data_IF_696090235910
#
_entry.id   IF_696090235910
#
_cell.length_a   1.000
_cell.length_b   1.000
_cell.length_c   1.000
_cell.angle_alpha   90.00
_cell.angle_beta   90.00
_cell.angle_gamma   90.00
#
_symmetry.space_group_name_H-M   'P 1'
#
loop_
_entity.id
_entity.type
_entity.pdbx_description
1 polymer ?
#
# COMPACT_ATOMS: atom_id res chain seq x y z
N UNK A 1 -3.18 25.58 -13.83
CA UNK A 1 -3.28 24.90 -12.93
C UNK A 1 -1.90 25.53 -12.14
N UNK A 2 -2.19 25.90 -11.11
CA UNK A 2 -1.75 26.52 -9.96
C UNK A 2 -0.90 25.69 -9.14
N UNK A 3 0.32 26.27 -8.88
CA UNK A 3 1.07 25.01 -8.17
C UNK A 3 1.03 24.95 -7.18
N UNK A 4 0.48 23.38 -6.40
CA UNK A 4 0.63 23.41 -4.90
C UNK A 4 1.85 23.55 -4.16
N UNK A 5 1.70 24.68 -3.12
CA UNK A 5 1.78 24.77 -2.14
C UNK A 5 2.54 23.30 -1.49
N UNK A 6 3.65 23.31 -1.22
CA UNK A 6 4.15 21.54 0.15
C UNK A 6 4.32 22.49 0.95
N UNK A 7 3.71 22.13 1.78
CA UNK A 7 3.62 23.08 3.44
C UNK A 7 4.98 21.94 3.71
N UNK A 8 5.82 22.73 4.43
CA UNK A 8 7.09 22.47 4.74
C UNK A 8 7.10 21.55 5.60
N UNK A 9 7.89 20.50 5.85
CA UNK A 9 7.53 19.64 7.26
C UNK A 9 8.32 20.08 8.95
N UNK A 10 7.43 21.22 9.18
CA UNK A 10 8.67 22.25 10.32
C UNK A 10 7.87 22.79 11.07
N UNK A 11 6.65 23.15 11.32
CA UNK A 11 5.44 23.87 11.89
C UNK A 11 4.12 23.52 12.12
N UNK A 12 3.69 23.12 13.27
CA UNK A 12 1.96 23.11 13.37
C UNK A 12 1.39 24.61 13.53
N UNK A 13 0.23 24.54 12.38
CA UNK A 13 -0.31 25.76 12.24
C UNK A 13 0.06 26.81 11.15
N UNK A 14 0.97 26.25 10.37
CA UNK A 14 1.51 27.12 9.09
C UNK A 14 0.60 27.22 8.10
N UNK A 15 -0.24 25.96 7.81
CA UNK A 15 -0.91 25.91 6.21
C UNK A 15 -2.26 26.22 6.42
N UNK A 16 -2.55 27.07 5.65
CA UNK A 16 -4.47 27.30 5.45
C UNK A 16 -4.68 25.90 5.19
N UNK A 17 -5.83 25.43 6.06
CA UNK A 17 -6.48 24.41 5.68
C UNK A 17 -6.57 24.19 4.21
N UNK A 18 -6.51 23.01 3.74
CA UNK A 18 -6.73 22.77 2.19
C UNK A 18 -7.75 22.46 2.00
N UNK A 19 -8.61 23.40 2.02
CA UNK A 19 -10.23 23.29 1.71
C UNK A 19 -10.99 22.41 0.89
N UNK A 20 -9.82 21.84 -0.20
CA UNK A 20 -10.35 21.00 -1.26
C UNK A 20 -10.00 19.44 -0.90
N UNK A 21 -9.70 19.39 0.63
CA UNK A 21 -9.69 17.91 0.75
C UNK A 21 -10.21 17.46 2.55
N UNK A 22 -10.77 16.48 2.70
CA UNK A 22 -11.13 15.73 3.70
C UNK A 22 -11.22 14.47 3.83
N UNK A 23 -11.18 14.14 4.92
CA UNK A 23 -10.79 12.78 5.12
C UNK A 23 -11.82 11.84 5.27
N UNK A 24 -12.59 10.54 4.76
CA UNK A 24 -13.33 9.79 4.41
C UNK A 24 -12.84 8.99 5.89
N UNK A 25 -13.12 8.87 6.92
CA UNK A 25 -13.32 8.02 8.32
C UNK A 25 -14.35 6.88 8.28
N UNK A 26 -13.90 5.74 8.66
CA UNK A 26 -14.71 4.43 9.21
C UNK A 26 -15.57 5.12 10.41
N UNK A 27 -15.11 6.08 11.13
CA UNK A 27 -15.95 5.92 12.66
C UNK A 27 -15.43 5.28 13.76
N UNK A 28 -14.11 4.20 13.04
CA UNK A 28 -13.49 3.20 14.23
C UNK A 28 -12.34 3.88 14.63
N UNK A 29 -11.99 4.05 16.01
CA UNK A 29 -10.55 4.07 16.65
C UNK A 29 -9.50 3.09 16.33
N UNK A 30 -9.79 1.54 15.84
CA UNK A 30 -9.41 0.29 15.76
C UNK A 30 -8.67 0.96 14.56
N UNK A 31 -7.22 0.36 14.49
CA UNK A 31 -6.05 0.01 13.55
C UNK A 31 -6.49 -0.86 13.15
N UNK A 32 -6.75 -1.29 11.86
CA UNK A 32 -6.83 -2.56 11.08
C UNK A 32 -8.46 -3.14 11.00
N UNK A 33 -9.44 -2.27 11.21
CA UNK A 33 -11.27 -2.65 11.93
C UNK A 33 -11.32 -3.93 11.12
N UNK A 34 -12.07 -5.31 12.02
CA UNK A 34 -12.20 -6.14 11.07
C UNK A 34 -13.63 -6.74 11.55
N UNK A 35 -14.45 -6.41 10.75
CA UNK A 35 -14.95 -6.50 9.39
C UNK A 35 -14.39 -5.09 8.84
N UNK A 36 -13.95 -4.82 7.37
CA UNK A 36 -13.11 -3.46 6.92
C UNK A 36 -14.31 -2.97 6.72
N UNK A 37 -13.90 -1.44 6.70
CA UNK A 37 -14.85 -0.65 6.24
C UNK A 37 -15.89 -0.78 5.24
N UNK A 38 -16.98 -0.33 5.11
CA UNK A 38 -18.29 -0.70 4.51
C UNK A 38 -18.01 -0.14 2.67
N UNK A 39 -17.05 1.16 2.85
CA UNK A 39 -16.98 1.55 1.73
C UNK A 39 -15.76 1.03 0.71
N UNK A 40 -15.43 0.14 1.33
CA UNK A 40 -14.40 -0.81 0.55
C UNK A 40 -14.64 -1.91 -0.14
N UNK A 41 -14.68 -2.30 -1.70
CA UNK A 41 -15.07 -3.16 -2.45
C UNK A 41 -14.71 -4.60 -1.81
N UNK A 42 -15.35 -6.10 -2.45
CA UNK A 42 -15.27 -6.77 -2.19
C UNK A 42 -13.49 -7.47 -1.99
N UNK A 43 -12.93 -6.46 -2.93
CA UNK A 43 -11.90 -6.88 -3.08
C UNK A 43 -11.04 -5.99 -2.64
N UNK A 44 -11.05 -5.17 -1.44
CA UNK A 44 -10.70 -4.22 -0.79
C UNK A 44 -9.57 -3.43 -1.23
N UNK A 45 -9.85 -2.45 -2.33
CA UNK A 45 -9.43 -1.87 -3.35
C UNK A 45 -10.03 -0.73 -3.38
N UNK A 46 -9.66 0.01 -2.89
CA UNK A 46 -10.35 1.89 -3.57
C UNK A 46 -9.24 2.56 -3.92
N UNK A 47 -9.01 3.58 -5.66
CA UNK A 47 -8.40 3.85 -5.76
C UNK A 47 -8.22 5.31 -6.22
N UNK A 48 -7.14 6.04 -6.57
CA UNK A 48 -6.64 7.49 -6.53
C UNK A 48 -7.96 7.64 -7.85
N UNK A 49 -8.64 8.86 -7.95
CA UNK A 49 -9.23 8.86 -9.35
C UNK A 49 -10.34 7.93 -9.42
N UNK A 50 -11.19 7.10 -8.13
CA UNK A 50 -12.75 7.16 -7.84
C UNK A 50 -13.37 7.99 -7.43
N UNK A 51 -14.56 8.00 -7.16
CA UNK A 51 -15.42 9.11 -6.95
C UNK A 51 -16.77 8.33 -6.21
N UNK A 52 -16.98 9.53 -5.67
CA UNK A 52 -18.02 9.23 -4.92
C UNK A 52 -19.06 10.82 -4.81
N UNK A 53 -20.16 10.28 -5.25
CA UNK A 53 -21.32 10.97 -4.90
C UNK A 53 -22.22 11.12 -4.02
N UNK A 54 -22.94 12.28 -3.57
CA UNK A 54 -23.65 12.11 -2.18
C UNK A 54 -23.20 11.62 -0.70
N UNK A 55 -22.40 11.90 -0.53
CA UNK A 55 -21.21 11.36 0.48
C UNK A 55 -22.16 12.25 1.99
N UNK A 56 -23.12 11.41 2.36
CA UNK A 56 -23.62 12.09 4.08
C UNK A 56 -22.97 11.25 5.22
N UNK A 57 -22.94 11.73 6.21
CA UNK A 57 -21.86 12.00 7.31
C UNK A 57 -21.85 12.90 8.24
N UNK A 58 -21.25 12.68 9.30
CA UNK A 58 -20.93 13.69 10.64
C UNK A 58 -19.97 14.08 10.58
N UNK A 59 -19.24 15.42 10.31
CA UNK A 59 -18.15 16.16 10.44
C UNK A 59 -17.69 15.98 12.15
N UNK A 60 -16.30 15.21 11.23
CA UNK A 60 -15.34 15.13 12.89
C UNK A 60 -14.11 16.04 12.74
N UNK A 61 -13.23 16.34 13.99
CA UNK A 61 -11.85 16.45 13.73
C UNK A 61 -10.84 15.35 14.36
N UNK A 62 -10.02 15.07 13.66
CA UNK A 62 -8.89 14.41 14.96
C UNK A 62 -7.99 14.56 14.12
N UNK A 63 -6.66 14.44 14.70
CA UNK A 63 -5.00 14.30 14.55
C UNK A 63 -5.22 15.57 13.45
N UNK A 64 -4.98 16.90 13.55
CA UNK A 64 -5.49 17.92 13.03
C UNK A 64 -6.07 18.12 11.94
N UNK A 65 -6.86 17.24 11.09
CA UNK A 65 -7.81 17.08 9.61
C UNK A 65 -9.01 16.83 10.30
N UNK A 66 -9.78 17.65 9.19
CA UNK A 66 -11.20 17.29 9.17
C UNK A 66 -11.56 15.56 8.58
N UNK A 67 -12.61 15.14 9.55
CA UNK A 67 -13.20 13.64 8.47
C UNK A 67 -14.65 13.88 8.36
N UNK A 68 -14.85 12.99 7.96
CA UNK A 68 -16.33 12.45 7.48
C UNK A 68 -16.40 11.21 7.55
N UNK A 69 -17.73 11.20 9.01
CA UNK A 69 -18.25 9.94 9.62
C UNK A 69 -19.41 9.31 8.46
N UNK A 70 -19.11 8.81 7.96
CA UNK A 70 -20.31 8.36 7.23
C UNK A 70 -21.82 7.62 7.75
N UNK A 71 -22.83 8.33 7.30
CA UNK A 71 -23.72 7.69 8.27
C UNK A 71 -24.76 6.81 7.33
N UNK A 72 -24.66 6.31 6.38
CA UNK A 72 -24.89 5.57 5.12
C UNK A 72 -23.88 4.88 4.60
N UNK A 73 -24.18 3.92 3.60
CA UNK A 73 -23.25 3.03 2.99
C UNK A 73 -22.61 4.15 2.12
N UNK A 74 -21.48 3.94 1.71
CA UNK A 74 -20.57 4.97 0.65
C UNK A 74 -20.51 4.16 -0.46
N UNK A 75 -21.06 4.47 -1.86
CA UNK A 75 -20.48 3.84 -2.89
C UNK A 75 -20.28 4.32 -4.06
N UNK A 76 -18.78 4.17 -4.36
CA UNK A 76 -17.56 4.70 -5.30
C UNK A 76 -17.70 3.95 -6.35
N UNK A 77 -17.78 4.85 -7.63
CA UNK A 77 -17.83 4.81 -9.15
C UNK A 77 -16.42 4.58 -9.20
N UNK A 78 -15.64 3.71 -10.09
CA UNK A 78 -14.67 3.01 -10.45
C UNK A 78 -14.01 3.92 -11.38
N UNK A 79 -13.57 4.60 -11.46
CA UNK A 79 -12.88 5.48 -12.77
C UNK A 79 -11.38 5.33 -13.06
N UNK A 80 -10.93 4.68 -11.62
CA UNK A 80 -8.89 3.93 -12.27
C UNK A 80 -9.11 2.75 -11.60
N UNK A 81 -9.91 1.91 -13.04
CA UNK A 81 -9.62 0.35 -13.00
C UNK A 81 -8.22 0.00 -12.97
N UNK A 82 -7.43 -1.15 -12.08
CA UNK A 82 -6.55 -1.41 -12.36
C UNK A 82 -6.38 -2.24 -13.40
N UNK A 83 -5.13 -2.12 -14.59
CA UNK A 83 -4.50 -2.60 -15.90
C UNK A 83 -4.83 -4.12 -15.06
N UNK A 84 -5.31 -4.95 -16.32
CA UNK A 84 -4.82 -6.77 -16.30
C UNK A 84 -3.52 -6.85 -16.12
N UNK A 85 -2.39 -6.03 -16.83
CA UNK A 85 -1.17 -6.46 -16.65
C UNK A 85 0.08 -4.94 -17.34
N UNK A 86 0.96 -5.41 -17.33
CA UNK A 86 2.11 -3.91 -17.32
C UNK A 86 2.14 -3.76 -18.81
N UNK A 87 2.11 -2.44 -18.80
CA UNK A 87 1.89 -1.33 -19.93
C UNK A 87 2.81 -2.22 -21.20
N UNK A 88 2.66 -2.20 -22.21
CA UNK A 88 3.42 -2.65 -23.54
C UNK A 88 4.53 -1.72 -24.05
N UNK A 89 6.01 -1.98 -23.38
CA UNK A 89 6.70 -1.46 -23.85
C UNK A 89 7.74 -1.91 -25.15
N UNK A 90 6.84 -2.73 -26.09
CA UNK A 90 7.25 -2.87 -27.68
C UNK A 90 8.24 -3.72 -27.41
N UNK A 91 8.10 -4.72 -28.29
CA UNK A 91 9.38 -5.81 -29.10
C UNK A 91 11.07 -4.92 -29.00
N UNK A 92 11.70 -5.76 -27.98
CA UNK A 92 12.87 -5.64 -27.86
C UNK A 92 13.16 -6.78 -27.44
N UNK A 93 14.83 -7.24 -27.67
CA UNK A 93 15.51 -8.14 -27.67
C UNK A 93 15.41 -8.79 -26.04
N UNK A 94 15.56 -7.22 -25.12
CA UNK A 94 15.48 -7.61 -23.58
C UNK A 94 14.44 -6.92 -22.94
N UNK A 95 14.01 -7.73 -22.25
CA UNK A 95 13.00 -6.84 -21.67
C UNK A 95 13.80 -6.78 -19.87
N UNK A 96 13.95 -5.72 -19.11
CA UNK A 96 14.37 -4.96 -18.31
C UNK A 96 13.45 -4.90 -17.12
N UNK A 97 13.43 -5.22 -15.95
CA UNK A 97 12.34 -4.73 -15.27
C UNK A 97 13.20 -3.95 -13.62
N UNK A 98 12.76 -3.25 -12.67
CA UNK A 98 12.65 -3.24 -11.86
C UNK A 98 11.53 -3.30 -10.63
N UNK A 99 11.80 -4.31 -9.76
CA UNK A 99 10.41 -4.51 -8.85
C UNK A 99 10.02 -4.47 -7.32
N UNK A 100 9.89 -3.63 -6.93
CA UNK A 100 10.06 -3.46 -5.06
C UNK A 100 9.28 -4.52 -4.41
N UNK A 101 9.50 -5.26 -3.98
CA UNK A 101 8.96 -6.52 -3.35
C UNK A 101 8.50 -6.20 -2.40
N UNK A 102 8.34 -5.32 -1.56
CA UNK A 102 7.26 -4.61 -0.51
C UNK A 102 7.70 -5.98 0.85
N UNK A 103 9.50 -4.98 1.11
CA UNK A 103 9.77 -5.93 2.20
C UNK A 103 9.93 -7.49 2.22
N UNK A 104 9.91 -8.12 0.90
CA UNK A 104 10.07 -9.36 0.87
C UNK A 104 11.30 -10.34 1.70
N UNK A 105 10.21 -10.47 2.97
CA UNK A 105 11.99 -11.16 4.38
C UNK A 105 11.16 -12.25 4.36
N UNK A 106 12.03 -13.48 4.28
CA UNK A 106 11.34 -15.00 5.08
C UNK A 106 11.68 -15.05 6.06
N UNK A 107 12.54 -14.26 6.80
CA UNK A 107 12.26 -14.09 8.49
C UNK A 107 11.24 -13.30 9.04
N UNK A 108 10.14 -14.45 9.68
CA UNK A 108 8.71 -13.75 10.31
C UNK A 108 9.25 -12.31 10.65
N UNK A 109 8.27 -11.62 11.32
CA UNK A 109 7.95 -10.53 11.84
C UNK A 109 7.57 -11.30 13.63
N UNK A 110 7.70 -12.24 13.97
CA UNK A 110 6.63 -12.58 14.78
C UNK A 110 8.13 -12.87 16.05
N UNK A 111 8.68 -12.96 16.20
CA UNK A 111 9.70 -13.12 17.15
C UNK A 111 10.79 -12.52 17.65
N UNK A 112 10.35 -10.73 17.53
CA UNK A 112 11.07 -9.84 17.96
C UNK A 112 12.42 -9.29 17.20
N UNK A 113 13.24 -8.76 18.04
CA UNK A 113 14.24 -7.99 16.97
C UNK A 113 15.46 -8.88 16.83
N UNK A 114 15.03 -9.48 15.55
CA UNK A 114 16.48 -11.06 14.83
C UNK A 114 16.79 -10.27 13.51
N UNK A 115 16.35 -9.51 13.10
CA UNK A 115 16.69 -8.70 11.70
C UNK A 115 17.90 -7.87 11.97
N UNK A 116 18.59 -7.93 10.56
CA UNK A 116 19.38 -6.98 10.40
C UNK A 116 20.83 -7.89 10.92
N UNK A 117 21.95 -6.64 10.03
CA UNK A 117 23.22 -7.35 10.10
C UNK A 117 23.79 -8.05 11.91
N UNK A 118 23.15 -7.64 12.91
CA UNK A 118 23.58 -7.90 14.26
C UNK A 118 22.65 -8.63 15.00
N UNK A 119 21.38 -8.94 14.13
CA UNK A 119 20.30 -9.93 14.46
C UNK A 119 19.48 -9.02 15.89
N UNK A 120 19.33 -7.82 15.83
CA UNK A 120 19.21 -6.75 17.00
C UNK A 120 17.98 -5.51 16.19
N UNK A 121 17.38 -5.57 15.38
CA UNK A 121 16.22 -4.99 14.43
C UNK A 121 15.32 -5.84 14.00
N UNK A 122 14.05 -5.42 14.65
CA UNK A 122 12.33 -5.36 14.33
C UNK A 122 13.01 -5.70 12.52
N UNK A 123 12.60 -7.21 12.34
CA UNK A 123 11.87 -7.20 10.86
C UNK A 123 11.06 -7.12 10.12
N UNK A 124 10.74 -6.36 8.77
CA UNK A 124 9.70 -5.82 8.02
C UNK A 124 8.62 -6.18 7.41
N UNK A 125 8.94 -8.18 7.41
CA UNK A 125 8.41 -8.80 6.58
C UNK A 125 6.84 -8.99 7.13
N UNK A 126 6.65 -10.31 6.93
CA UNK A 126 5.01 -11.00 7.42
C UNK A 126 5.20 -10.81 8.22
N UNK A 127 3.89 -10.98 9.38
CA UNK A 127 4.10 -11.31 10.68
C UNK A 127 3.85 -12.73 10.61
N UNK A 128 3.09 -13.27 9.77
CA UNK A 128 3.09 -14.92 10.40
C UNK A 128 3.19 -15.14 8.82
N UNK A 129 3.45 -17.25 9.12
CA UNK A 129 3.38 -17.68 7.91
C UNK A 129 2.60 -17.86 6.44
N UNK A 130 1.21 -17.72 7.42
CA UNK A 130 -0.61 -16.92 6.04
C UNK A 130 -0.06 -15.56 5.51
N UNK A 131 0.17 -14.62 5.97
CA UNK A 131 0.55 -13.35 5.57
C UNK A 131 1.77 -13.69 4.60
N UNK A 132 3.03 -14.47 4.87
CA UNK A 132 4.09 -14.89 3.73
C UNK A 132 3.75 -15.44 2.71
N UNK A 133 2.85 -16.11 2.77
CA UNK A 133 2.70 -17.41 1.73
C UNK A 133 1.90 -16.21 0.67
N UNK A 134 0.57 -15.42 1.58
CA UNK A 134 -0.02 -14.45 0.94
C UNK A 134 0.67 -13.25 -0.27
N UNK A 135 1.65 -12.65 0.39
CA UNK A 135 2.95 -12.19 -0.29
C UNK A 135 3.48 -12.76 -1.76
N UNK A 136 4.25 -13.66 -1.25
CA UNK A 136 4.58 -14.69 -2.08
C UNK A 136 3.81 -15.06 -3.46
N UNK A 137 3.06 -15.77 -2.81
CA UNK A 137 1.63 -15.73 -3.99
C UNK A 137 1.20 -14.46 -5.24
N UNK A 138 1.67 -13.55 -4.42
CA UNK A 138 0.89 -11.97 -5.20
C UNK A 138 2.41 -11.63 -6.18
N UNK A 139 3.96 -11.91 -5.62
CA UNK A 139 4.78 -11.44 -5.87
C UNK A 139 5.31 -12.87 -7.06
N UNK A 140 4.78 -13.46 -6.82
CA UNK A 140 5.16 -14.57 -7.93
C UNK A 140 4.36 -14.50 -9.27
N UNK A 141 2.63 -13.85 -9.24
CA UNK A 141 1.90 -14.31 -10.11
C UNK A 141 2.33 -12.61 -10.73
N UNK A 142 2.74 -11.56 -9.82
CA UNK A 142 2.90 -10.32 -10.38
C UNK A 142 4.43 -10.59 -11.24
N UNK A 143 5.32 -11.15 -11.09
CA UNK A 143 6.61 -11.45 -11.76
C UNK A 143 6.45 -12.81 -12.90
N UNK A 144 5.52 -13.20 -12.92
CA UNK A 144 5.44 -13.76 -14.09
C UNK A 144 4.53 -13.52 -15.58
N UNK A 145 3.43 -12.31 -14.90
CA UNK A 145 2.79 -11.26 -15.92
C UNK A 145 3.85 -10.66 -16.06
N UNK A 146 5.14 -10.21 -15.52
CA UNK A 146 6.14 -9.21 -16.03
C UNK A 146 6.49 -9.55 -17.20
N UNK A 147 6.85 -10.83 -17.26
CA UNK A 147 7.66 -11.48 -17.94
C UNK A 147 8.75 -11.09 -18.65
N UNK A 148 9.73 -10.41 -17.71
CA UNK A 148 10.88 -9.57 -17.91
C UNK A 148 11.93 -10.44 -18.05
N UNK A 149 13.06 -10.85 -18.52
CA UNK A 149 14.46 -11.65 -18.86
C UNK A 149 15.42 -10.79 -18.01
N UNK A 150 15.39 -9.85 -17.50
CA UNK A 150 15.92 -9.53 -16.44
C UNK A 150 15.00 -8.68 -15.16
N UNK A 151 15.06 -9.46 -13.54
CA UNK A 151 14.28 -8.53 -12.93
C UNK A 151 15.13 -7.64 -11.83
N UNK A 152 15.42 -6.47 -11.59
CA UNK A 152 16.04 -6.45 -10.19
C UNK A 152 15.19 -6.38 -9.07
N UNK A 153 15.38 -6.51 -8.47
CA UNK A 153 14.67 -6.60 -6.58
C UNK A 153 14.92 -5.61 -5.62
N UNK A 154 13.78 -4.92 -5.51
CA UNK A 154 14.06 -4.05 -4.47
C UNK A 154 13.35 -4.00 -3.03
N UNK A 155 14.06 -4.38 -2.20
CA UNK A 155 13.49 -4.38 -0.61
C UNK A 155 13.51 -6.09 -0.43
N UNK A 156 13.81 -6.53 -1.01
CA UNK A 156 14.54 -7.99 -0.37
C UNK A 156 15.48 -7.93 0.97
N UNK A 157 15.00 -8.94 1.79
CA UNK A 157 16.17 -9.61 2.94
C UNK A 157 17.35 -9.22 2.41
N UNK A 158 18.18 -8.89 3.29
CA UNK A 158 19.24 -8.90 3.52
C UNK A 158 19.83 -10.40 4.79
N UNK A 159 19.70 -11.13 4.07
CA UNK A 159 19.83 -12.61 4.82
C UNK A 159 21.38 -12.62 4.76
N UNK A 160 22.07 -13.76 5.28
CA UNK A 160 24.06 -13.96 5.36
C UNK A 160 23.66 -15.15 3.73
N UNK A 161 22.86 -15.75 3.05
CA UNK A 161 22.76 -15.96 2.21
C UNK A 161 21.58 -16.26 0.83
N UNK A 162 21.44 -17.10 -0.28
CA UNK A 162 20.31 -17.13 -1.26
C UNK A 162 18.94 -17.36 -0.61
N UNK A 163 19.10 -17.28 0.48
CA UNK A 163 17.08 -17.89 0.23
C UNK A 163 16.58 -16.92 0.12
N UNK A 164 16.11 -15.66 0.20
CA UNK A 164 15.12 -14.87 0.31
C UNK A 164 14.81 -14.60 -1.60
N UNK A 165 16.17 -14.78 -2.31
CA UNK A 165 15.79 -14.88 -3.46
C UNK A 165 16.28 -16.38 -4.31
N UNK A 166 15.86 -17.46 -3.76
CA UNK A 166 15.47 -18.72 -4.11
C UNK A 166 14.75 -19.46 -4.00
N UNK A 167 13.35 -18.55 -2.80
CA UNK A 167 12.34 -18.95 -2.26
C UNK A 167 11.43 -18.06 -3.76
N UNK A 168 11.44 -17.02 -4.32
CA UNK A 168 11.22 -16.43 -4.86
C UNK A 168 11.05 -17.14 -6.37
#
# INVERSE_FOLDING_TARGET
GQPHQRCGTGRPGACPADLSRIQLDDGSTLQYPLPLPRYLGPDNTLRVGDSVADLAGVLGYSFGSYEVHPTSAVSFTRENERPAGPPDVGGSLVKAAGFNVLNYFTTLDDAGPICGPNADQGCRGADNAFEFERQKAKLVAALTILDADVVGLIELENAADDTPIADL
#
